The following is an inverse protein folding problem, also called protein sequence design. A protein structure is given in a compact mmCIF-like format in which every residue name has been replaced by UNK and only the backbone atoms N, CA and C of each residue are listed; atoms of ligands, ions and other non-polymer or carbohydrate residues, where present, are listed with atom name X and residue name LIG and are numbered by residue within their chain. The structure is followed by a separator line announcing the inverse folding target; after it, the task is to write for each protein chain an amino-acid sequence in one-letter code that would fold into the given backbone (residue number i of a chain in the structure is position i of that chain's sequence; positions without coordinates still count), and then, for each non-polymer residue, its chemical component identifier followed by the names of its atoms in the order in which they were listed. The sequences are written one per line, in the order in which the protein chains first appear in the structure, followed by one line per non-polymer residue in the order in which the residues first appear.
data_IF_063800206595
#
_entry.id   IF_063800206595
#
_cell.length_a   1.000
_cell.length_b   1.000
_cell.length_c   1.000
_cell.angle_alpha   90.00
_cell.angle_beta   90.00
_cell.angle_gamma   90.00
#
_symmetry.space_group_name_H-M   'P 1'
#
loop_
_entity.id
_entity.type
_entity.pdbx_description
1 polymer ?
#
# COMPACT_ATOMS: atom_id res chain seq x y z
N UNK A 1 -1.55 -9.64 21.62
CA UNK A 1 -1.86 -8.81 20.98
C UNK A 1 -2.18 -9.34 19.53
N UNK A 2 -3.16 -8.94 18.35
CA UNK A 2 -3.67 -8.50 17.38
C UNK A 2 -3.02 -8.32 16.24
N UNK A 3 -2.43 -8.71 15.30
CA UNK A 3 -1.84 -7.90 14.03
C UNK A 3 -3.01 -7.03 13.29
N UNK A 4 -2.71 -6.76 12.16
CA UNK A 4 -3.51 -5.82 11.79
C UNK A 4 -4.46 -6.54 10.74
N UNK A 5 -5.59 -6.03 10.95
CA UNK A 5 -7.35 -6.72 10.38
C UNK A 5 -7.82 -5.30 9.96
N UNK A 6 -7.25 -4.44 9.65
CA UNK A 6 -8.00 -2.95 9.09
C UNK A 6 -6.77 -2.08 8.17
N UNK A 7 -7.50 -1.27 7.77
CA UNK A 7 -6.79 -0.23 6.77
C UNK A 7 -6.61 1.31 7.26
N UNK A 8 -7.69 1.62 8.37
CA UNK A 8 -8.19 2.79 8.90
C UNK A 8 -7.79 2.50 10.50
N UNK A 9 -7.95 1.88 11.20
CA UNK A 9 -7.63 1.63 12.57
C UNK A 9 -6.20 2.52 13.44
N UNK A 10 -6.06 2.91 14.32
CA UNK A 10 -4.85 3.56 14.78
C UNK A 10 -3.68 2.57 14.82
N UNK A 11 -2.56 3.16 13.80
CA UNK A 11 -1.36 2.29 13.36
C UNK A 11 -0.39 2.39 14.63
N UNK A 12 -0.28 1.12 14.84
CA UNK A 12 0.83 1.25 16.42
C UNK A 12 2.02 0.61 15.65
N UNK A 13 2.38 -0.49 14.92
CA UNK A 13 3.67 -0.18 14.84
C UNK A 13 3.59 -0.46 12.75
N UNK A 14 4.93 -0.08 12.29
CA UNK A 14 4.37 -0.25 10.81
C UNK A 14 5.89 -0.13 10.72
N UNK A 15 6.09 -1.31 9.37
CA UNK A 15 7.39 -1.58 8.73
C UNK A 15 7.82 -0.53 7.29
N UNK A 16 8.73 -0.23 7.22
CA UNK A 16 9.40 1.42 6.17
C UNK A 16 10.48 0.95 5.80
N UNK A 17 11.09 1.23 4.49
CA UNK A 17 12.59 1.29 4.22
C UNK A 17 12.72 2.80 3.54
N UNK A 18 14.21 2.53 3.94
CA UNK A 18 14.53 4.31 3.78
C UNK A 18 15.64 4.24 2.74
N UNK A 19 15.39 5.83 2.07
CA UNK A 19 15.62 5.41 0.95
C UNK A 19 17.61 5.38 0.74
N UNK A 20 18.26 5.57 1.82
CA UNK A 20 19.45 4.92 1.50
C UNK A 20 19.79 3.38 1.48
N UNK A 21 18.73 2.82 2.31
CA UNK A 21 19.00 1.32 2.06
C UNK A 21 18.10 0.78 0.69
N UNK A 22 17.42 1.67 0.02
CA UNK A 22 16.75 1.15 -1.13
C UNK A 22 17.60 1.80 -2.72
N UNK A 23 17.24 3.50 -2.35
CA UNK A 23 18.02 3.71 -3.73
C UNK A 23 19.36 3.76 -3.66
N UNK A 24 20.32 3.78 -1.94
CA UNK A 24 21.74 3.60 -2.12
C UNK A 24 22.47 5.29 -2.37
N UNK A 25 22.34 5.62 -3.61
CA UNK A 25 23.18 6.84 -3.77
C UNK A 25 22.46 7.31 -5.24
N UNK A 26 22.98 8.61 -5.85
CA UNK A 26 22.54 8.85 -7.40
C UNK A 26 22.80 8.24 -8.50
N UNK A 27 24.32 7.58 -7.66
CA UNK A 27 24.85 6.52 -9.38
C UNK A 27 23.93 5.01 -9.27
N UNK A 28 23.41 4.49 -8.35
CA UNK A 28 22.77 3.50 -8.16
C UNK A 28 21.39 3.71 -8.89
N UNK A 29 20.64 5.22 -8.29
CA UNK A 29 20.00 5.56 -9.52
C UNK A 29 20.07 5.50 -10.53
N UNK A 30 20.84 6.47 -11.15
CA UNK A 30 21.05 6.40 -12.51
C UNK A 30 20.98 5.49 -13.69
N UNK A 31 21.92 4.23 -12.44
CA UNK A 31 22.15 3.09 -13.22
C UNK A 31 20.28 1.96 -13.31
N UNK A 32 19.65 2.75 -12.22
CA UNK A 32 18.54 1.00 -12.21
C UNK A 32 17.01 1.83 -12.58
N UNK A 33 16.70 3.33 -12.74
CA UNK A 33 15.51 4.00 -12.41
C UNK A 33 14.62 3.55 -13.77
N UNK A 34 15.09 3.66 -15.02
CA UNK A 34 14.61 2.87 -16.26
C UNK A 34 14.22 1.67 -16.20
N UNK A 35 14.82 0.50 -15.56
CA UNK A 35 14.80 -0.56 -14.89
C UNK A 35 13.52 -0.91 -14.47
N UNK A 36 13.23 0.14 -13.38
CA UNK A 36 12.40 -0.34 -12.62
C UNK A 36 10.60 0.75 -12.90
N UNK A 37 11.10 1.28 -13.93
CA UNK A 37 9.78 1.96 -14.67
C UNK A 37 9.36 3.44 -13.66
N UNK A 38 10.30 3.79 -13.36
CA UNK A 38 10.02 4.88 -12.93
C UNK A 38 9.99 5.81 -14.02
N UNK A 39 9.15 7.46 -13.90
CA UNK A 39 8.91 8.17 -14.80
C UNK A 39 9.72 8.80 -15.27
N UNK A 40 10.79 9.18 -14.02
CA UNK A 40 11.97 9.95 -14.44
C UNK A 40 12.93 9.86 -13.61
N UNK A 41 14.32 10.50 -13.22
CA UNK A 41 15.36 9.37 -12.54
C UNK A 41 15.24 10.69 -11.47
N UNK A 42 14.94 9.82 -9.92
CA UNK A 42 14.66 10.55 -8.55
C UNK A 42 16.17 11.48 -8.52
N UNK A 43 15.60 12.41 -7.72
CA UNK A 43 16.63 13.21 -6.79
C UNK A 43 16.98 12.48 -5.46
N UNK A 44 18.54 11.76 -5.21
CA UNK A 44 18.81 11.17 -4.75
C UNK A 44 18.79 11.70 -3.06
N UNK A 45 19.32 13.18 -3.06
CA UNK A 45 19.38 14.03 -1.79
C UNK A 45 17.60 14.64 -1.24
N UNK A 46 16.98 15.28 -2.39
CA UNK A 46 15.56 15.10 -2.47
C UNK A 46 15.16 14.69 -1.81
N UNK A 47 14.80 12.82 -2.57
CA UNK A 47 14.20 11.45 -2.21
C UNK A 47 14.42 11.62 -0.26
N UNK A 48 15.61 11.56 -0.08
CA UNK A 48 15.92 12.06 1.74
C UNK A 48 15.51 12.93 2.51
N UNK A 49 15.41 14.18 1.79
CA UNK A 49 13.98 14.99 2.47
C UNK A 49 12.59 14.53 2.56
N UNK A 50 11.93 14.56 1.42
CA UNK A 50 10.90 14.27 1.57
C UNK A 50 10.61 13.28 2.47
N UNK A 51 11.31 11.91 2.22
CA UNK A 51 11.58 10.69 3.16
C UNK A 51 11.35 11.53 4.94
N UNK A 52 12.12 11.57 5.02
CA UNK A 52 12.18 12.53 6.45
C UNK A 52 11.14 13.07 6.89
N UNK A 53 10.15 14.11 5.86
CA UNK A 53 9.15 14.68 6.20
C UNK A 53 7.94 13.87 6.61
N UNK A 54 8.53 12.66 5.53
CA UNK A 54 7.21 11.79 5.73
C UNK A 54 7.41 11.27 7.33
N UNK A 55 8.84 10.59 7.67
CA UNK A 55 8.81 9.80 8.81
C UNK A 55 7.83 10.82 10.19
N UNK A 56 8.86 12.30 10.32
CA UNK A 56 8.84 13.01 11.33
C UNK A 56 6.91 12.90 11.37
N UNK A 57 5.93 12.96 10.06
CA UNK A 57 4.81 12.68 10.17
C UNK A 57 4.08 11.56 11.45
N UNK A 58 4.98 10.00 10.26
CA UNK A 58 4.77 9.13 11.14
C UNK A 58 5.20 8.70 12.90
N UNK A 59 6.23 9.46 13.22
CA UNK A 59 6.84 9.58 14.43
C UNK A 59 5.77 10.28 15.80
N UNK A 60 5.12 10.98 14.66
CA UNK A 60 4.46 11.79 15.59
C UNK A 60 2.70 10.55 16.27
N UNK A 61 2.49 9.83 15.23
CA UNK A 61 1.34 9.17 15.34
C UNK A 61 1.83 7.62 15.68
N UNK A 62 2.68 6.75 15.63
CA UNK A 62 2.77 5.57 15.46
C UNK A 62 4.24 5.48 16.04
N UNK A 63 3.94 4.43 17.57
CA UNK A 63 4.73 4.22 18.36
C UNK A 63 6.04 3.44 18.06
N UNK A 64 5.55 2.41 16.83
CA UNK A 64 6.55 1.86 16.88
C UNK A 64 6.97 1.47 15.10
N UNK A 65 8.56 2.13 14.46
CA UNK A 65 8.48 2.05 12.91
C UNK A 65 9.78 1.32 13.20
N UNK A 66 9.67 -0.08 12.83
CA UNK A 66 10.52 -1.41 12.12
C UNK A 66 11.47 -0.06 10.77
N UNK A 67 12.18 -0.50 10.51
CA UNK A 67 13.27 -0.30 9.11
C UNK A 67 14.11 -1.94 8.36
N UNK A 68 13.38 -1.73 7.37
CA UNK A 68 14.37 -3.19 6.32
C UNK A 68 15.72 -2.64 5.88
N UNK A 69 16.59 -3.37 5.99
CA UNK A 69 17.76 -4.10 5.97
C UNK A 69 17.92 -2.93 4.55
N UNK A 70 19.30 -2.65 4.43
CA UNK A 70 19.62 -2.47 3.07
C UNK A 70 20.17 -4.05 2.83
N UNK A 71 20.40 -4.43 1.06
CA UNK A 71 20.57 -5.81 1.03
C UNK A 71 20.94 -5.18 -0.96
N UNK A 72 22.02 -5.92 -1.54
CA UNK A 72 22.12 -6.20 -2.54
C UNK A 72 21.39 -6.94 -3.92
N UNK A 73 20.14 -7.54 -3.17
CA UNK A 73 19.23 -8.66 -3.13
C UNK A 73 17.76 -8.52 -4.00
N UNK A 74 17.75 -7.12 -3.57
CA UNK A 74 16.40 -6.15 -3.96
C UNK A 74 16.98 -5.19 -4.60
N UNK A 75 16.07 -4.11 -5.45
CA UNK A 75 16.22 -2.57 -6.33
C UNK A 75 15.55 -1.65 -5.57
N UNK A 76 15.73 -0.78 -6.53
CA UNK A 76 14.89 0.68 -6.06
C UNK A 76 12.99 0.42 -5.60
N UNK A 77 12.23 -0.60 -6.05
CA UNK A 77 11.48 -1.02 -5.64
C UNK A 77 10.97 -1.65 -4.12
N UNK A 78 12.10 -1.75 -3.70
CA UNK A 78 11.77 -2.16 -2.33
C UNK A 78 11.39 -1.01 -1.08
N UNK A 79 11.74 -0.16 -1.61
CA UNK A 79 11.16 1.47 -0.89
C UNK A 79 9.73 1.09 -0.51
N UNK A 80 8.78 0.60 -1.64
CA UNK A 80 7.48 0.27 -1.51
C UNK A 80 7.66 -1.26 -0.56
N UNK A 81 7.03 -0.92 0.70
CA UNK A 81 7.20 -2.05 1.79
C UNK A 81 5.64 -2.64 1.66
N UNK A 82 4.67 -2.14 1.05
CA UNK A 82 3.29 -3.03 1.08
C UNK A 82 2.95 -3.99 0.71
N UNK A 83 3.85 -4.13 -0.46
CA UNK A 83 3.54 -5.34 -1.44
C UNK A 83 3.96 -6.65 -1.25
N UNK A 84 5.51 -7.25 -0.90
CA UNK A 84 5.88 -8.58 -0.35
C UNK A 84 5.21 -9.31 0.64
N UNK A 85 4.43 -8.64 1.28
CA UNK A 85 3.88 -9.44 2.74
C UNK A 85 2.24 -8.60 3.07
N UNK A 86 1.10 -9.47 3.47
CA UNK A 86 -0.32 -8.94 4.13
C UNK A 86 -0.21 -9.70 5.63
N UNK A 87 -0.54 -8.62 6.23
CA UNK A 87 -0.96 -8.84 7.49
C UNK A 87 -2.51 -9.15 7.51
N UNK A 88 -2.64 -10.00 8.77
CA UNK A 88 -3.78 -10.86 9.22
C UNK A 88 -3.97 -10.76 10.86
N UNK A 89 -5.22 -10.69 11.96
CA UNK A 89 -5.28 -10.97 13.07
C UNK A 89 -4.08 -11.63 14.03
N UNK A 90 -3.99 -12.77 12.96
CA UNK A 90 -3.20 -13.97 13.27
C UNK A 90 -1.48 -14.05 13.24
N UNK A 91 -1.09 -12.62 11.87
CA UNK A 91 0.04 -13.01 11.70
C UNK A 91 0.02 -12.60 10.20
N UNK A 92 1.67 -12.49 9.54
CA UNK A 92 1.80 -12.15 8.08
C UNK A 92 1.40 -12.96 7.39
N UNK A 93 1.02 -12.97 5.77
CA UNK A 93 1.67 -13.72 4.69
C UNK A 93 2.67 -13.28 3.72
N UNK A 94 3.21 -14.02 3.56
CA UNK A 94 4.18 -13.49 2.42
C UNK A 94 3.84 -13.82 1.11
N UNK A 95 3.76 -12.77 0.41
CA UNK A 95 3.78 -12.24 -0.81
C UNK A 95 4.15 -13.02 -2.10
N UNK A 96 4.04 -13.05 -2.95
CA UNK A 96 5.05 -13.29 -4.97
C UNK A 96 4.53 -12.87 -5.27
N UNK A 97 5.30 -11.41 -5.54
CA UNK A 97 4.93 -10.44 -6.60
C UNK A 97 4.28 -10.94 -8.15
N UNK A 98 3.53 -9.83 -8.44
CA UNK A 98 3.29 -9.82 -10.02
C UNK A 98 4.63 -9.44 -10.92
N UNK A 99 5.40 -8.17 -10.37
CA UNK A 99 6.59 -8.00 -11.02
C UNK A 99 7.61 -9.08 -10.48
N UNK A 100 8.22 -9.68 -11.53
CA UNK A 100 9.05 -10.48 -11.32
C UNK A 100 10.48 -9.89 -10.55
N UNK A 101 10.85 -8.38 -10.71
CA UNK A 101 12.07 -7.62 -10.66
C UNK A 101 11.81 -7.65 -8.98
N UNK A 102 10.59 -7.84 -8.29
CA UNK A 102 10.30 -7.73 -7.01
C UNK A 102 10.08 -8.88 -5.99
N UNK A 103 10.17 -9.80 -6.95
CA UNK A 103 9.76 -11.13 -6.14
C UNK A 103 11.00 -11.55 -4.91
N UNK A 104 12.05 -11.37 -5.42
CA UNK A 104 13.03 -11.56 -4.07
C UNK A 104 13.08 -10.32 -3.05
N UNK A 105 11.89 -9.33 -3.16
CA UNK A 105 11.87 -8.45 -1.72
C UNK A 105 11.01 -9.32 -1.09
N UNK A 106 10.51 -10.37 -1.28
CA UNK A 106 9.67 -11.66 -0.18
C UNK A 106 10.56 -12.18 0.70
N UNK A 107 11.27 -12.76 0.30
CA UNK A 107 12.41 -13.39 1.06
C UNK A 107 12.96 -12.36 1.88
N UNK A 108 13.47 -11.37 1.48
CA UNK A 108 13.79 -10.39 2.55
C UNK A 108 12.60 -10.02 3.87
N UNK A 109 11.52 -9.84 3.10
CA UNK A 109 10.54 -9.63 4.51
C UNK A 109 10.60 -10.94 5.29
N UNK A 110 10.65 -11.84 4.19
CA UNK A 110 10.48 -13.26 5.24
C UNK A 110 11.93 -13.72 6.74
N UNK A 111 12.77 -13.36 6.24
CA UNK A 111 14.22 -13.46 6.81
C UNK A 111 14.03 -11.90 7.95
N UNK A 112 13.45 -10.77 7.82
CA UNK A 112 13.19 -9.70 8.64
C UNK A 112 11.94 -10.00 9.38
N UNK A 113 11.05 -10.38 9.14
CA UNK A 113 9.72 -10.79 10.00
C UNK A 113 10.17 -12.33 10.98
N UNK A 114 10.90 -13.34 10.88
CA UNK A 114 11.62 -13.93 11.62
C UNK A 114 12.85 -13.55 12.47
N UNK A 115 13.81 -12.81 12.57
CA UNK A 115 14.02 -12.00 13.47
C UNK A 115 13.68 -10.90 14.19
N UNK A 116 12.34 -10.51 13.80
CA UNK A 116 11.45 -9.33 14.85
C UNK A 116 10.37 -10.23 15.35
N UNK A 117 10.84 -11.70 15.29
CA UNK A 117 9.94 -12.70 15.93
C UNK A 117 8.26 -12.53 15.55
N UNK A 118 8.02 -11.96 14.44
CA UNK A 118 6.91 -11.89 14.29
C UNK A 118 6.27 -13.37 13.40
N UNK A 119 5.66 -13.90 13.74
CA UNK A 119 4.28 -15.01 13.18
C UNK A 119 4.18 -14.73 11.40
N UNK A 120 5.08 -15.69 10.92
CA UNK A 120 4.32 -15.81 9.52
C UNK A 120 3.10 -16.95 9.35
N UNK A 121 2.07 -16.98 9.10
CA UNK A 121 1.28 -17.55 8.97
C UNK A 121 0.73 -18.43 7.71
N UNK A 122 1.46 -17.90 6.22
CA UNK A 122 1.35 -18.55 5.01
C UNK A 122 2.34 -18.18 4.78
N UNK A 123 2.70 -18.53 3.14
CA UNK A 123 3.33 -18.04 2.18
C UNK A 123 2.75 -18.51 0.51
N UNK A 124 2.34 -17.21 -0.57
CA UNK A 124 2.49 -17.88 -1.61
C UNK A 124 3.25 -18.22 -2.46
N UNK A 125 2.59 -19.97 -2.77
CA UNK A 125 3.65 -20.71 -3.80
C UNK A 125 2.48 -21.47 -5.06
N UNK A 126 3.50 -22.16 -5.56
CA UNK A 126 3.30 -22.42 -6.96
C UNK A 126 2.94 -21.34 -7.65
N UNK A 127 2.19 -21.34 -8.68
CA UNK A 127 1.94 -20.06 -10.00
C UNK A 127 1.02 -19.08 -9.39
N UNK A 128 0.85 -18.76 -7.95
CA UNK A 128 0.03 -17.72 -7.04
C UNK A 128 1.18 -16.08 -7.34
N UNK A 129 0.38 -15.93 -7.97
CA UNK A 129 1.28 -14.18 -7.67
C UNK A 129 0.26 -13.18 -7.19
N UNK A 130 0.77 -12.39 -6.06
CA UNK A 130 -0.26 -11.25 -5.55
C UNK A 130 0.81 -10.26 -5.11
N UNK A 131 0.37 -9.17 -5.39
CA UNK A 131 1.07 -7.59 -4.13
C UNK A 131 -0.22 -7.41 -3.46
N UNK A 132 0.58 -6.66 -2.12
CA UNK A 132 -0.37 -6.30 -1.02
C UNK A 132 -1.61 -5.52 -1.82
N UNK A 133 -0.85 -4.12 -2.73
CA UNK A 133 -1.37 -3.09 -3.38
C UNK A 133 -3.10 -3.91 -3.23
N UNK A 134 -3.04 -4.89 -3.79
CA UNK A 134 -4.54 -5.45 -4.18
C UNK A 134 -5.51 -5.78 -3.34
N UNK A 135 -4.76 -5.86 -2.19
CA UNK A 135 -5.64 -6.04 -0.87
C UNK A 135 -6.04 -5.68 0.24
N UNK A 136 -7.47 -5.60 0.60
CA UNK A 136 -7.92 -4.17 1.52
C UNK A 136 -8.64 -5.06 2.59
N UNK A 137 -7.95 -4.42 3.60
CA UNK A 137 -9.07 -5.07 4.72
C UNK A 137 -9.88 -3.53 5.08
N UNK A 138 -12.19 -4.03 4.55
CA UNK A 138 -12.57 -3.04 4.86
C UNK A 138 -13.38 -2.41 6.07
N UNK A 139 -12.93 -3.78 7.04
CA UNK A 139 -13.28 -3.80 8.43
C UNK A 139 -12.38 -5.39 8.55
N UNK A 140 -12.67 -5.64 9.66
CA UNK A 140 -11.48 -6.40 10.64
C UNK A 140 -11.96 -7.62 10.28
N UNK A 141 -13.31 -8.16 9.52
CA UNK A 141 -13.54 -9.37 9.11
C UNK A 141 -14.19 -9.40 7.55
N UNK A 142 -13.78 -8.34 6.87
CA UNK A 142 -14.22 -8.55 4.69
C UNK A 142 -12.72 -7.85 4.44
N UNK A 143 -12.00 -8.88 3.93
CA UNK A 143 -10.76 -8.83 3.12
C UNK A 143 -11.46 -8.76 1.07
N UNK A 144 -10.88 -7.85 0.83
CA UNK A 144 -11.29 -7.42 -0.52
C UNK A 144 -9.68 -7.67 -1.60
N UNK A 145 -9.93 -8.44 -2.31
CA UNK A 145 -9.07 -8.60 -3.32
C UNK A 145 -8.96 -8.21 -4.83
N UNK A 146 -8.18 -7.33 -5.28
CA UNK A 146 -8.47 -7.25 -6.57
C UNK A 146 -7.57 -8.46 -7.11
N UNK A 147 -8.26 -8.66 -8.67
CA UNK A 147 -8.11 -9.41 -9.49
C UNK A 147 -7.48 -9.24 -11.09
N UNK A 148 -6.59 -9.01 -11.38
CA UNK A 148 -6.11 -8.57 -12.28
C UNK A 148 -4.69 -8.88 -12.86
N UNK A 149 -3.92 -7.92 -13.05
CA UNK A 149 -2.53 -8.38 -13.80
C UNK A 149 -1.85 -8.84 -12.49
N UNK A 150 -1.63 -8.28 -11.35
CA UNK A 150 -0.71 -8.36 -10.45
C UNK A 150 -0.93 -9.31 -8.92
N UNK A 151 -2.60 -9.87 -9.63
CA UNK A 151 -3.05 -10.51 -7.97
C UNK A 151 -3.70 -11.37 -9.25
N UNK A 152 -3.58 -12.87 -9.18
CA UNK A 152 -3.81 -13.88 -10.15
C UNK A 152 -5.08 -15.18 -9.41
N UNK A 153 -5.93 -15.65 -9.98
CA UNK A 153 -6.67 -16.83 -9.81
C UNK A 153 -6.30 -17.70 -8.72
N UNK A 154 -5.07 -18.25 -8.32
CA UNK A 154 -4.29 -19.52 -7.92
C UNK A 154 -4.08 -18.20 -6.52
N UNK A 155 -3.54 -17.16 -6.24
CA UNK A 155 -3.26 -16.07 -5.15
C UNK A 155 -4.72 -16.20 -4.44
N UNK A 156 -5.83 -15.71 -5.22
CA UNK A 156 -7.26 -15.36 -4.51
C UNK A 156 -7.23 -16.59 -4.05
N UNK A 157 -7.22 -18.05 -4.75
CA UNK A 157 -7.65 -19.72 -3.62
C UNK A 157 -7.02 -19.38 -2.57
N UNK A 158 -5.38 -19.49 -2.53
CA UNK A 158 -4.69 -19.74 -1.37
C UNK A 158 -4.77 -18.52 -0.53
N UNK A 159 -4.94 -16.99 -0.48
CA UNK A 159 -5.32 -16.16 -0.02
C UNK A 159 -6.52 -16.76 0.88
N UNK A 160 -7.90 -16.76 0.16
CA UNK A 160 -9.05 -17.28 0.72
C UNK A 160 -8.96 -18.49 1.98
N UNK A 161 -8.42 -19.24 1.24
CA UNK A 161 -7.85 -20.80 2.57
C UNK A 161 -7.23 -19.90 3.42
N UNK A 162 -6.01 -19.28 3.43
CA UNK A 162 -5.06 -18.84 4.70
C UNK A 162 -5.96 -18.10 5.38
N UNK A 163 -7.07 -17.26 4.99
CA UNK A 163 -7.48 -16.10 5.83
C UNK A 163 -9.09 -16.53 6.32
N UNK A 164 -9.51 -17.72 6.00
CA UNK A 164 -10.43 -18.42 6.26
C UNK A 164 -11.00 -18.35 7.98
N UNK A 165 -9.80 -18.46 8.56
CA UNK A 165 -10.52 -18.53 9.89
C UNK A 165 -10.60 -17.29 10.57
N UNK A 166 -10.60 -16.21 10.06
CA UNK A 166 -10.42 -15.15 10.51
C UNK A 166 -11.21 -13.86 9.80
N UNK A 167 -11.81 -14.36 8.17
CA UNK A 167 -12.46 -13.44 7.58
C UNK A 167 -13.80 -14.13 7.25
N UNK A 168 -14.40 -13.46 7.52
CA UNK A 168 -16.32 -14.03 7.38
C UNK A 168 -16.93 -13.70 6.19
N UNK A 169 -16.54 -12.10 5.14
CA UNK A 169 -16.75 -12.32 3.91
C UNK A 169 -15.23 -11.83 2.77
N UNK A 170 -15.20 -12.60 2.03
CA UNK A 170 -13.79 -12.15 1.19
C UNK A 170 -14.51 -11.82 -0.69
N UNK A 171 -14.03 -10.76 -0.51
CA UNK A 171 -14.54 -9.75 -2.63
C UNK A 171 -13.88 -9.95 -2.91
N UNK A 172 -13.93 -10.82 -4.26
CA UNK A 172 -13.04 -10.68 -5.21
C UNK A 172 -13.51 -9.19 -5.92
N UNK A 173 -12.64 -8.33 -6.22
CA UNK A 173 -13.18 -7.20 -7.65
C UNK A 173 -12.02 -7.06 -8.54
N UNK A 174 -12.91 -7.61 -10.36
CA UNK A 174 -11.93 -7.66 -10.99
C UNK A 174 -11.55 -6.08 -11.20
N UNK A 175 -10.39 -5.85 -11.22
CA UNK A 175 -9.81 -4.56 -12.21
C UNK A 175 -10.26 -4.37 -13.55
N UNK A 176 -10.10 -3.13 -13.89
CA UNK A 176 -10.45 -2.46 -15.10
C UNK A 176 -8.88 -2.82 -15.62
N UNK A 177 -8.65 -2.96 -17.19
CA UNK A 177 -7.55 -2.87 -17.95
C UNK A 177 -6.82 -1.66 -17.84
N UNK A 178 -7.42 -0.44 -18.10
CA UNK A 178 -7.27 1.19 -18.01
C UNK A 178 -5.95 1.26 -18.86
N UNK A 179 -4.91 1.65 -18.89
CA UNK A 179 -3.59 2.01 -19.43
C UNK A 179 -2.64 0.47 -20.16
N UNK A 180 -2.93 -0.74 -19.64
CA UNK A 180 -2.48 -1.94 -19.95
C UNK A 180 -1.64 -2.59 -18.74
N UNK A 181 -1.25 -3.52 -18.87
CA UNK A 181 -0.37 -4.75 -18.02
C UNK A 181 0.73 -3.96 -17.33
N UNK A 182 1.40 -2.94 -18.49
CA UNK A 182 2.50 -2.87 -18.31
C UNK A 182 2.61 -1.75 -16.89
N UNK A 183 1.27 -0.84 -17.02
CA UNK A 183 0.93 0.15 -15.60
C UNK A 183 0.88 -0.71 -14.40
N UNK A 184 1.18 0.31 -13.29
CA UNK A 184 0.98 -0.71 -11.61
C UNK A 184 -0.60 -0.17 -11.19
N UNK A 185 -1.76 -0.79 -12.10
CA UNK A 185 -2.82 -0.41 -11.37
C UNK A 185 -3.27 -2.15 -10.34
N UNK A 186 -3.41 -1.48 -9.06
CA UNK A 186 -3.69 -2.23 -7.68
C UNK A 186 -5.20 -1.61 -7.43
N UNK A 187 -6.49 -2.86 -6.62
CA UNK A 187 -7.30 -2.29 -5.88
C UNK A 187 -6.94 -0.58 -5.51
N UNK A 188 -5.76 -0.47 -4.79
CA UNK A 188 -5.67 0.47 -3.71
C UNK A 188 -5.51 1.71 -4.62
N UNK A 189 -5.42 1.54 -6.39
CA UNK A 189 -5.24 2.64 -7.07
C UNK A 189 -6.54 3.27 -7.14
N UNK A 190 -7.60 2.99 -6.84
CA UNK A 190 -8.72 3.74 -6.88
C UNK A 190 -9.72 3.53 -5.34
N UNK A 191 -9.08 3.10 -4.43
CA UNK A 191 -9.86 3.08 -2.77
C UNK A 191 -8.70 2.82 -2.01
N UNK A 192 -9.01 3.71 -1.12
CA UNK A 192 -8.41 3.56 0.03
C UNK A 192 -9.22 4.12 1.52
N UNK A 193 -9.17 3.18 2.37
CA UNK A 193 -10.18 3.88 3.48
C UNK A 193 -9.41 4.45 4.54
N UNK A 194 -10.10 5.89 4.86
CA UNK A 194 -9.93 6.56 5.76
C UNK A 194 -10.41 6.37 7.50
N UNK A 195 -11.69 5.75 7.16
CA UNK A 195 -11.94 5.43 8.07
C UNK A 195 -13.26 3.87 8.03
N UNK A 196 -13.83 3.61 9.16
CA UNK A 196 -14.96 2.59 8.97
C UNK A 196 -16.04 3.12 8.07
N UNK A 197 -16.14 4.09 7.74
CA UNK A 197 -17.45 4.72 7.08
C UNK A 197 -16.89 6.16 6.40
N UNK A 198 -15.72 6.56 5.49
CA UNK A 198 -15.25 6.98 5.04
C UNK A 198 -14.00 5.95 4.41
N UNK A 199 -13.99 6.55 2.43
CA UNK A 199 -13.14 5.96 1.73
C UNK A 199 -12.81 7.39 0.79
N UNK A 200 -11.49 6.92 0.40
CA UNK A 200 -11.23 8.34 -0.85
C UNK A 200 -10.95 7.03 -2.04
N UNK A 201 -11.77 7.53 -2.94
CA UNK A 201 -11.86 6.75 -4.28
C UNK A 201 -11.42 7.31 -5.98
N UNK A 202 -11.10 6.83 -6.75
CA UNK A 202 -11.15 6.95 -8.15
C UNK A 202 -12.51 6.28 -8.61
N UNK A 203 -13.63 6.97 -8.64
CA UNK A 203 -14.46 5.93 -9.65
C UNK A 203 -14.63 5.45 -10.81
N UNK A 204 -14.52 6.18 -11.83
CA UNK A 204 -13.40 6.17 -13.13
C UNK A 204 -13.37 4.74 -13.43
N UNK A 205 -12.56 4.22 -12.16
CA UNK A 205 -11.70 2.83 -12.43
C UNK A 205 -12.09 1.91 -11.71
N UNK A 206 -13.25 2.46 -10.62
CA UNK A 206 -14.03 1.12 -9.90
C UNK A 206 -14.86 0.77 -10.76
N UNK A 207 -14.94 -0.81 -10.58
CA UNK A 207 -16.32 -1.70 -10.82
C UNK A 207 -17.68 -1.59 -10.39
N UNK A 208 -18.75 -1.28 -10.67
CA UNK A 208 -19.92 -0.36 -10.68
C UNK A 208 -21.07 -1.44 -9.33
N UNK A 209 -20.22 -3.25 -9.11
CA UNK A 209 -20.81 -3.26 -8.07
C UNK A 209 -20.20 -3.34 -6.45
N UNK A 210 -18.72 -2.81 -6.98
CA UNK A 210 -17.91 -2.44 -5.88
C UNK A 210 -18.28 -1.12 -5.01
N UNK A 211 -18.76 -0.48 -5.88
CA UNK A 211 -19.16 1.40 -5.59
C UNK A 211 -20.51 0.93 -4.91
N UNK A 212 -21.40 0.33 -5.75
CA UNK A 212 -22.58 0.12 -4.62
C UNK A 212 -22.44 -0.28 -3.30
N UNK A 213 -21.53 -1.56 -3.48
CA UNK A 213 -21.56 -2.54 -2.12
C UNK A 213 -20.91 -1.32 -0.99
N UNK A 214 -19.85 -0.47 -1.37
CA UNK A 214 -19.64 0.39 -0.27
C UNK A 214 -21.23 0.97 0.28
N UNK A 215 -20.90 1.95 -1.01
CA UNK A 215 -22.30 2.59 -0.67
C UNK A 215 -23.92 1.88 0.50
N UNK A 216 -23.79 0.77 -0.19
CA UNK A 216 -25.07 -0.17 0.92
C UNK A 216 -24.72 -0.62 2.23
N UNK A 217 -22.90 -0.51 2.46
CA UNK A 217 -22.41 -0.20 3.76
C UNK A 217 -22.33 0.96 4.24
N UNK A 218 -22.68 1.97 3.99
CA UNK A 218 -23.08 3.30 4.33
C UNK A 218 -21.53 4.39 4.80
N UNK A 219 -20.70 3.71 3.73
CA UNK A 219 -19.44 4.39 3.61
C UNK A 219 -19.22 5.59 2.51
N UNK A 220 -18.92 6.58 2.71
CA UNK A 220 -18.76 8.18 2.57
C UNK A 220 -17.88 7.68 1.29
N UNK A 221 -17.75 8.74 0.03
CA UNK A 221 -16.49 8.45 -1.00
C UNK A 221 -16.28 9.64 -1.08
N UNK A 222 -15.09 10.04 -0.97
CA UNK A 222 -14.48 11.12 -1.22
C UNK A 222 -13.63 11.22 -2.96
N UNK A 223 -14.24 11.33 -3.63
CA UNK A 223 -13.92 11.43 -5.01
C UNK A 223 -12.76 12.42 -5.49
N UNK A 224 -11.61 11.37 -5.99
CA UNK A 224 -10.48 12.26 -6.48
C UNK A 224 -10.69 12.31 -8.33
N UNK A 225 -10.68 13.50 -8.12
CA UNK A 225 -10.75 13.94 -10.00
C UNK A 225 -9.85 13.88 -10.65
N UNK A 226 -9.74 13.50 -12.02
CA UNK A 226 -9.10 12.71 -13.25
C UNK A 226 -7.85 13.59 -12.65
N UNK A 227 -7.92 15.36 -12.68
CA UNK A 227 -6.78 15.89 -12.67
C UNK A 227 -5.53 15.49 -11.22
N UNK A 228 -5.95 15.10 -10.00
CA UNK A 228 -5.01 14.77 -8.85
C UNK A 228 -5.01 13.07 -9.04
N UNK A 229 -5.69 12.25 -10.06
CA UNK A 229 -5.63 11.07 -10.04
C UNK A 229 -4.12 10.86 -10.05
N UNK A 230 -3.14 11.20 -11.72
CA UNK A 230 -1.99 10.80 -11.59
C UNK A 230 -0.84 11.51 -10.72
N UNK A 231 -0.99 12.17 -9.56
CA UNK A 231 -0.29 12.90 -8.69
C UNK A 231 -1.21 11.68 -7.11
N UNK A 232 -1.38 10.47 -7.72
CA UNK A 232 -1.60 9.74 -6.35
C UNK A 232 -2.99 9.76 -5.77
N UNK A 233 -3.53 11.22 -5.45
CA UNK A 233 -4.89 11.34 -5.22
C UNK A 233 -5.38 10.43 -4.27
N UNK A 234 -6.01 9.24 -4.76
CA UNK A 234 -6.00 7.91 -4.53
C UNK A 234 -5.69 7.38 -3.23
N UNK A 235 -4.11 7.40 -3.30
CA UNK A 235 -3.18 7.19 -2.03
C UNK A 235 -2.74 7.15 -0.53
N UNK A 236 -4.09 7.37 -0.06
CA UNK A 236 -4.08 7.78 1.20
C UNK A 236 -3.55 6.60 2.34
N UNK A 237 -3.01 6.81 2.88
CA UNK A 237 -2.81 5.93 4.51
C UNK A 237 -3.72 6.70 5.38
N UNK A 238 -4.37 6.04 6.06
CA UNK A 238 -4.95 6.22 7.60
C UNK A 238 -3.64 6.05 8.13
N UNK A 239 -3.74 6.94 9.27
CA UNK A 239 -2.54 6.62 10.55
C UNK A 239 -3.58 6.37 11.76
N UNK A 240 -4.83 6.82 11.99
CA UNK A 240 -6.03 6.38 12.97
C UNK A 240 -7.30 6.88 11.81
N UNK A 241 -8.58 6.48 12.20
CA UNK A 241 -9.66 6.96 12.14
C UNK A 241 -10.25 8.34 11.88
N UNK A 242 -9.98 8.90 10.22
CA UNK A 242 -9.90 10.32 9.89
C UNK A 242 -8.91 11.00 10.19
N UNK A 243 -7.76 10.23 10.70
CA UNK A 243 -6.53 11.09 10.64
C UNK A 243 -5.07 10.09 9.57
N UNK A 244 -5.27 11.04 8.55
CA UNK A 244 -4.24 10.58 7.09
C UNK A 244 -3.60 10.98 6.53
N UNK A 245 -2.59 10.65 5.52
CA UNK A 245 -1.82 11.34 5.08
C UNK A 245 -1.88 11.31 3.56
N UNK A 246 -1.27 12.27 2.58
CA UNK A 246 -1.47 12.46 1.36
C UNK A 246 -0.29 13.26 0.83
N UNK A 247 -0.15 12.81 -0.29
CA UNK A 247 1.19 13.08 -1.50
C UNK A 247 0.17 14.92 -1.56
N UNK A 248 1.27 16.10 -1.24
CA UNK A 248 0.79 17.61 -1.81
C UNK A 248 0.75 17.47 -3.59
N UNK A 249 -0.56 18.75 -3.61
CA UNK A 249 -1.07 18.65 -4.96
C UNK A 249 -2.42 18.16 -4.94
N UNK A 250 -2.37 17.44 -3.95
CA UNK A 250 -4.23 17.15 -4.21
C UNK A 250 -5.34 18.01 -3.47
N UNK A 251 -5.58 18.98 -3.87
CA UNK A 251 -6.12 20.15 -3.00
C UNK A 251 -7.56 19.69 -2.76
N UNK A 252 -8.55 19.38 -3.85
CA UNK A 252 -9.53 18.70 -3.77
C UNK A 252 -10.49 17.82 -3.09
N UNK A 253 -9.01 16.79 -3.14
CA UNK A 253 -9.27 15.58 -2.60
C UNK A 253 -8.79 15.83 -0.79
N UNK A 254 -7.97 16.70 -0.73
CA UNK A 254 -7.50 17.25 0.75
C UNK A 254 -8.85 18.26 1.35
N UNK A 255 -9.71 18.90 0.45
CA UNK A 255 -10.45 19.52 1.09
C UNK A 255 -11.84 18.91 1.25
N UNK A 256 -12.14 18.27 0.65
CA UNK A 256 -13.03 16.88 0.56
C UNK A 256 -12.88 15.91 1.92
N UNK A 257 -11.79 15.45 1.88
CA UNK A 257 -11.49 15.36 3.28
C UNK A 257 -11.09 15.66 4.81
N UNK A 258 -11.18 16.67 4.25
CA UNK A 258 -11.90 18.22 5.47
C UNK A 258 -12.61 18.27 5.90
N UNK A 259 -13.79 18.35 5.21
CA UNK A 259 -15.19 18.30 5.08
C UNK A 259 -15.67 17.19 6.04
N UNK A 260 -15.37 16.39 5.43
CA UNK A 260 -15.52 14.73 6.17
C UNK A 260 -15.36 15.03 7.65
N UNK A 261 -14.47 16.01 7.77
CA UNK A 261 -14.04 15.79 9.20
C UNK A 261 -12.52 14.98 9.20
N UNK A 262 -11.89 14.99 8.49
CA UNK A 262 -10.53 13.94 8.56
C UNK A 262 -9.52 15.44 8.93
N UNK A 263 -8.29 15.08 9.69
CA UNK A 263 -7.31 15.35 10.00
C UNK A 263 -5.92 14.93 8.47
N UNK A 264 -6.04 16.22 7.86
CA UNK A 264 -4.88 15.40 6.44
C UNK A 264 -3.57 15.85 7.15
N UNK A 265 -2.41 15.27 6.80
CA UNK A 265 -1.33 15.89 6.73
C UNK A 265 -1.12 15.11 5.71
N UNK A 266 0.27 16.31 5.42
CA UNK A 266 0.28 16.29 3.28
C UNK A 266 2.36 16.39 4.05
N UNK A 267 3.01 15.74 2.93
CA UNK A 267 4.32 15.36 2.56
C UNK A 267 4.44 15.73 1.38
N UNK A 268 5.31 16.79 0.58
CA UNK A 268 6.34 16.50 -0.84
C UNK A 268 6.63 14.94 -0.91
N UNK A 269 6.07 14.55 -2.21
CA UNK A 269 6.57 13.32 -2.60
C UNK A 269 6.93 12.91 -3.90
N UNK A 270 7.41 13.68 -4.68
CA UNK A 270 7.98 13.75 -5.64
C UNK A 270 8.72 12.72 -6.18
N UNK A 271 9.56 12.70 -5.87
CA UNK A 271 10.81 11.29 -5.70
C UNK A 271 10.57 10.07 -5.12
N UNK A 272 10.02 9.97 -3.92
CA UNK A 272 9.85 9.05 -3.46
C UNK A 272 8.14 7.92 -4.20
N UNK A 273 7.63 9.42 -4.04
CA UNK A 273 6.37 8.63 -4.39
C UNK A 273 5.77 8.62 -5.98
N UNK A 274 5.59 10.16 -6.55
CA UNK A 274 4.96 10.25 -7.75
C UNK A 274 5.87 9.55 -8.91
N UNK A 275 7.19 9.50 -8.75
CA UNK A 275 8.22 9.60 -10.15
C UNK A 275 8.31 7.43 -9.82
N UNK A 276 7.92 6.85 -8.64
CA UNK A 276 8.12 5.60 -8.64
C UNK A 276 6.16 5.05 -8.60
N UNK A 277 5.28 5.80 -8.70
CA UNK A 277 4.08 5.63 -8.90
C UNK A 277 3.41 4.78 -7.40
N UNK A 278 4.34 5.59 -6.17
CA UNK A 278 3.74 4.62 -5.00
C UNK A 278 3.60 5.61 -3.78
N UNK A 279 2.46 5.97 -3.67
CA UNK A 279 2.02 7.24 -2.90
C UNK A 279 2.44 6.23 -1.39
N UNK A 280 1.49 7.17 0.23
CA UNK A 280 2.20 6.92 1.43
C UNK A 280 1.65 5.97 2.10
N UNK A 281 0.95 4.57 1.67
CA UNK A 281 -0.06 3.68 1.80
C UNK A 281 1.47 2.39 1.40
N UNK A 282 1.95 2.70 0.28
CA UNK A 282 2.80 2.04 -0.47
C UNK A 282 4.18 2.27 -0.02
N UNK A 283 4.75 3.35 0.64
CA UNK A 283 5.89 3.07 1.63
C UNK A 283 5.65 2.36 2.96
N UNK A 284 4.24 1.76 3.52
CA UNK A 284 4.07 1.63 4.43
C UNK A 284 3.76 -0.20 4.50
N UNK A 285 4.27 -1.07 5.68
CA UNK A 285 3.69 -1.79 5.56
C UNK A 285 3.10 -1.75 7.34
N UNK A 286 1.83 -2.17 7.75
CA UNK A 286 1.22 -1.59 8.86
C UNK A 286 0.90 -3.07 9.48
N UNK A 287 1.89 -3.14 10.54
CA UNK A 287 2.30 -4.55 11.31
C UNK A 287 0.85 -4.84 12.51
N UNK A 288 0.57 -4.18 13.03
CA UNK A 288 -0.16 -3.75 14.43
C UNK A 288 -1.41 -2.36 13.98
N UNK A 289 -2.53 -2.71 13.84
CA UNK A 289 -3.72 -1.67 14.20
C UNK A 289 -4.80 -2.07 14.99
N UNK A 290 -4.99 -0.80 15.52
CA UNK A 290 -5.76 -1.04 17.44
C UNK A 290 -6.92 -0.19 16.51
#
# INVERSE_FOLDING_TARGET
MSYNSSMYKKLERVIVKHPNEAFISQEHLSDQWKTFNYLEEPDFDEAVREYQAFIDILEKHVPQIDYLPATDKVGLDSIYAHDPVKFTPAGAIILKSGKQLRQPEAAIYKEFLQEKEIPIIGELTGDAVSDGGDIVWLDDKTLVVGRGYRTNDEAIRQLKEMTAPYVEEFIVVQLPHDQGEAECLHLMSFISMVDKDLAVVHSPLMPVFFRQLLMERGIQLVEVPKAEYDNLGCNVLALAPRVCVLVEGNESTKQQLLDAGATVYEYKGREISVLGTGGPTCLTSPVIRN
#
